data_IF_403865638406
#
_entry.id   IF_403865638406
#
_cell.length_a   1.000
_cell.length_b   1.000
_cell.length_c   1.000
_cell.angle_alpha   90.00
_cell.angle_beta   90.00
_cell.angle_gamma   90.00
#
_symmetry.space_group_name_H-M   'P 1'
#
loop_
_entity.id
_entity.type
_entity.pdbx_description
1 polymer ?
#
# COMPACT_ATOMS: atom_id res chain seq x y z
N UNK A 1 -9.54 -40.81 -10.12
CA UNK A 1 -10.09 -39.20 -9.96
C UNK A 1 -9.55 -38.69 -10.77
N UNK A 2 -10.44 -37.82 -11.74
CA UNK A 2 -9.75 -37.13 -13.07
C UNK A 2 -8.78 -35.92 -12.43
N UNK A 3 -7.77 -36.27 -13.25
CA UNK A 3 -6.42 -35.33 -13.06
C UNK A 3 -7.02 -34.06 -12.70
N UNK A 4 -8.13 -33.36 -13.41
CA UNK A 4 -8.38 -31.70 -13.03
C UNK A 4 -8.91 -31.83 -12.19
N UNK A 5 -10.06 -32.72 -11.26
CA UNK A 5 -10.53 -32.71 -10.24
C UNK A 5 -9.28 -32.54 -9.02
N UNK A 6 -8.04 -33.18 -9.43
CA UNK A 6 -7.08 -33.21 -8.23
C UNK A 6 -6.70 -31.32 -8.34
N UNK A 7 -6.78 -31.04 -9.42
CA UNK A 7 -5.54 -29.71 -9.84
C UNK A 7 -6.51 -28.81 -9.09
N UNK A 8 -7.76 -29.20 -9.79
CA UNK A 8 -8.92 -27.92 -9.28
C UNK A 8 -9.05 -27.96 -7.49
N UNK A 9 -9.11 -28.87 -6.40
CA UNK A 9 -9.00 -29.38 -5.16
C UNK A 9 -7.73 -28.79 -5.06
N UNK A 10 -6.48 -28.74 -5.29
CA UNK A 10 -5.31 -28.35 -4.48
C UNK A 10 -5.28 -26.66 -4.89
N UNK A 11 -5.49 -25.83 -6.42
CA UNK A 11 -5.73 -24.62 -6.32
C UNK A 11 -7.13 -23.96 -5.42
N UNK A 12 -7.84 -24.19 -5.23
CA UNK A 12 -9.02 -24.53 -4.18
C UNK A 12 -8.27 -24.06 -2.69
N UNK A 13 -7.56 -25.05 -2.40
CA UNK A 13 -7.43 -25.02 -1.06
C UNK A 13 -5.76 -23.93 -1.24
N UNK A 14 -5.12 -23.69 -1.87
CA UNK A 14 -4.27 -22.57 -1.97
C UNK A 14 -4.55 -21.17 -2.16
N UNK A 15 -5.51 -21.09 -2.54
CA UNK A 15 -6.27 -19.77 -2.80
C UNK A 15 -7.09 -20.04 -1.30
N UNK A 16 -7.48 -20.22 -1.03
CA UNK A 16 -7.90 -20.71 1.04
C UNK A 16 -7.02 -20.19 1.83
N UNK A 17 -5.69 -21.01 1.86
CA UNK A 17 -4.59 -20.26 2.47
C UNK A 17 -4.24 -18.92 2.03
N UNK A 18 -3.80 -18.49 0.91
CA UNK A 18 -3.33 -17.26 0.43
C UNK A 18 -4.32 -16.12 0.61
N UNK A 19 -5.38 -16.43 1.09
CA UNK A 19 -6.68 -15.57 1.79
C UNK A 19 -6.81 -15.39 3.33
N UNK A 20 -6.37 -16.69 3.90
CA UNK A 20 -5.71 -16.98 5.24
C UNK A 20 -4.93 -15.89 5.61
N UNK A 21 -3.62 -16.12 5.16
CA UNK A 21 -2.54 -15.46 5.37
C UNK A 21 -2.58 -13.86 4.95
N UNK A 22 -3.46 -13.33 4.16
CA UNK A 22 -3.81 -12.00 3.67
C UNK A 22 -4.70 -11.26 4.51
N UNK A 23 -5.54 -12.03 5.07
CA UNK A 23 -6.28 -11.72 6.61
C UNK A 23 -5.49 -11.35 7.70
N UNK A 24 -4.84 -12.38 8.18
CA UNK A 24 -3.80 -12.45 9.48
C UNK A 24 -3.07 -11.14 9.28
N UNK A 25 -2.21 -11.03 7.77
CA UNK A 25 -1.54 -9.84 7.46
C UNK A 25 -2.09 -8.41 7.28
N UNK A 26 -3.72 -8.32 7.20
CA UNK A 26 -3.98 -7.22 7.36
C UNK A 26 -4.57 -7.39 8.69
N UNK A 27 -5.29 -7.85 9.37
CA UNK A 27 -5.29 -7.54 11.07
C UNK A 27 -3.80 -7.28 11.91
N UNK A 28 -2.53 -7.72 11.39
CA UNK A 28 -1.58 -7.83 12.14
C UNK A 28 -1.06 -6.10 11.22
N UNK A 29 -1.22 -5.77 10.35
CA UNK A 29 -0.73 -4.47 9.74
C UNK A 29 -1.93 -3.24 9.98
N UNK A 30 -3.39 -3.44 10.71
CA UNK A 30 -4.70 -2.54 10.92
C UNK A 30 -3.87 -1.56 11.45
N UNK A 31 -2.85 -1.30 12.52
CA UNK A 31 -1.88 -0.12 12.90
C UNK A 31 -0.84 0.28 12.34
N UNK A 32 -0.61 -0.19 11.24
CA UNK A 32 0.02 0.16 9.78
C UNK A 32 -0.56 0.85 8.65
N UNK A 33 -1.55 0.55 8.59
CA UNK A 33 -2.69 0.94 7.95
C UNK A 33 -3.57 2.25 8.43
N UNK A 34 -3.92 1.93 9.18
CA UNK A 34 -4.71 3.34 10.46
C UNK A 34 -3.78 4.53 10.37
N UNK A 35 -2.36 4.24 10.43
CA UNK A 35 -0.96 5.10 10.10
C UNK A 35 -1.13 5.92 8.95
N UNK A 36 -0.62 4.60 7.90
CA UNK A 36 -0.75 5.60 6.41
C UNK A 36 -2.09 6.00 6.44
N UNK A 37 -3.44 5.81 6.19
CA UNK A 37 -4.50 5.83 6.35
C UNK A 37 -4.73 7.73 7.09
N UNK A 38 -4.11 7.49 7.98
CA UNK A 38 -4.39 9.32 8.93
C UNK A 38 -2.69 9.77 8.89
N UNK A 39 -2.02 9.29 7.64
CA UNK A 39 -1.25 10.28 7.29
C UNK A 39 -1.31 11.27 5.83
N UNK A 40 -2.08 10.16 5.25
CA UNK A 40 -2.75 10.60 4.16
C UNK A 40 -4.13 12.08 4.28
N UNK A 41 -4.69 11.58 5.73
CA UNK A 41 -5.86 12.19 5.81
C UNK A 41 -5.51 13.18 6.25
N UNK A 42 -4.06 13.67 7.04
CA UNK A 42 -3.31 14.84 7.43
C UNK A 42 -2.07 15.54 6.71
N UNK A 43 -1.88 14.90 5.04
CA UNK A 43 -1.17 15.34 4.24
C UNK A 43 -2.10 16.99 3.55
N UNK A 44 -1.53 17.53 4.37
CA UNK A 44 -2.16 19.26 3.88
C UNK A 44 -2.22 18.98 2.21
N UNK A 45 -3.02 19.34 2.03
CA UNK A 45 -3.29 19.74 0.60
C UNK A 45 -2.78 20.98 0.55
N UNK A 46 -1.27 20.19 -0.72
CA UNK A 46 -0.42 21.34 -0.82
C UNK A 46 1.12 21.66 0.38
N UNK A 47 1.69 20.36 0.55
CA UNK A 47 2.72 20.20 0.58
C UNK A 47 3.96 20.64 -0.27
N UNK A 48 4.36 21.52 0.45
CA UNK A 48 4.86 22.33 -0.73
C UNK A 48 5.46 21.92 -1.51
N UNK A 49 6.32 21.47 -2.31
CA UNK A 49 7.43 20.71 -3.21
C UNK A 49 8.25 21.24 -3.14
N UNK A 50 9.84 21.61 -2.65
CA UNK A 50 10.58 21.71 -2.95
C UNK A 50 11.38 21.69 -4.22
N UNK A 51 10.78 23.11 -4.82
CA UNK A 51 11.73 23.58 -6.67
C UNK A 51 12.61 24.01 -6.45
N UNK A 52 13.24 23.42 -7.45
CA UNK A 52 15.04 24.15 -7.31
C UNK A 52 14.92 25.41 -8.61
N UNK A 53 15.49 26.80 -7.89
CA UNK A 53 15.65 28.00 -8.20
C UNK A 53 16.00 27.91 -9.37
N UNK A 54 15.86 28.18 -10.59
CA UNK A 54 16.94 28.17 -12.21
C UNK A 54 17.80 29.59 -11.88
N UNK A 55 17.72 30.14 -11.00
CA UNK A 55 18.69 31.48 -10.97
C UNK A 55 19.87 31.44 -9.54
N UNK A 56 19.24 31.20 -8.62
CA UNK A 56 20.32 30.82 -7.88
C UNK A 56 20.52 29.43 -7.26
N UNK A 57 20.13 28.23 -7.96
CA UNK A 57 20.22 27.02 -7.65
C UNK A 57 19.73 26.16 -6.18
N UNK A 58 19.06 26.90 -5.67
CA UNK A 58 18.36 26.76 -4.12
C UNK A 58 17.25 25.86 -4.48
N UNK A 59 16.94 25.20 -3.60
CA UNK A 59 15.32 24.63 -3.47
C UNK A 59 14.65 25.91 -2.24
N UNK A 60 13.48 25.66 -2.96
CA UNK A 60 12.19 26.89 -2.90
C UNK A 60 11.21 26.02 -2.60
N UNK A 61 10.29 26.47 -1.26
CA UNK A 61 8.62 26.11 -1.29
C UNK A 61 8.14 26.63 -2.89
N UNK A 62 7.35 25.38 -3.36
CA UNK A 62 6.34 25.96 -4.38
C UNK A 62 5.25 26.55 -3.68
N UNK A 63 5.18 27.35 -3.66
CA UNK A 63 4.18 28.64 -3.25
C UNK A 63 4.34 29.82 -2.69
N UNK A 64 5.25 30.32 -2.73
CA UNK A 64 5.70 31.48 -1.68
C UNK A 64 6.08 32.83 -3.34
#
# INVERSE_FOLDING_TARGET
MPPVIVLALGAVGAAALVKLLAKESRRVNAELDATRRAEEANQPAGRATLRRDPATGEYRPSGS
#
